data_IF_214975266431
#
_entry.id   IF_214975266431
#
_cell.length_a   1.000
_cell.length_b   1.000
_cell.length_c   1.000
_cell.angle_alpha   90.00
_cell.angle_beta   90.00
_cell.angle_gamma   90.00
#
_symmetry.space_group_name_H-M   'P 1'
#
loop_
_entity.id
_entity.type
_entity.pdbx_description
1 polymer ?
#
# COMPACT_ATOMS: atom_id res chain seq x y z
N UNK A 1 2.49 -8.32 -5.50
CA UNK A 1 1.52 -7.47 -7.12
C UNK A 1 2.32 -7.87 -8.44
N UNK A 2 2.00 -7.42 -9.28
CA UNK A 2 2.83 -7.97 -10.62
C UNK A 2 3.33 -6.39 -10.92
N UNK A 3 4.83 -7.12 -11.58
CA UNK A 3 6.05 -6.24 -11.69
C UNK A 3 5.81 -5.36 -12.83
N UNK A 4 4.66 -5.05 -13.51
CA UNK A 4 4.82 -4.27 -13.89
C UNK A 4 4.84 -2.45 -14.18
N UNK A 5 4.40 -1.97 -12.54
CA UNK A 5 5.01 -0.82 -12.53
C UNK A 5 6.48 -0.51 -12.01
N UNK A 6 7.00 -2.04 -11.30
CA UNK A 6 8.35 -1.79 -10.80
C UNK A 6 8.31 -1.38 -9.00
N UNK A 7 7.03 -1.61 -8.75
CA UNK A 7 7.05 -0.85 -7.11
C UNK A 7 6.98 -1.99 -5.68
N UNK A 8 6.83 -3.39 -6.45
CA UNK A 8 7.42 -4.13 -5.28
C UNK A 8 8.46 -3.97 -4.10
N UNK A 9 9.58 -3.73 -4.31
CA UNK A 9 10.58 -3.64 -3.27
C UNK A 9 10.15 -2.12 -2.80
N UNK A 10 10.25 -1.04 -3.17
CA UNK A 10 9.69 0.30 -2.96
C UNK A 10 8.72 0.36 -1.65
N UNK A 11 7.69 -0.60 -1.98
CA UNK A 11 6.37 -0.83 -0.92
C UNK A 11 6.62 -1.59 0.41
N UNK A 12 7.38 -2.37 -0.09
CA UNK A 12 8.05 -3.16 0.58
C UNK A 12 8.58 -2.73 2.32
N UNK A 13 9.78 -1.80 1.57
CA UNK A 13 10.31 -0.73 2.78
C UNK A 13 9.43 0.67 2.97
N UNK A 14 8.20 0.82 2.12
CA UNK A 14 7.55 1.33 2.69
C UNK A 14 6.35 0.90 4.40
N UNK A 15 6.62 -0.56 3.73
CA UNK A 15 5.56 -1.42 4.99
C UNK A 15 6.52 -1.62 6.00
N UNK A 16 7.90 -1.90 5.61
CA UNK A 16 8.47 -2.08 6.98
C UNK A 16 8.40 -0.53 7.78
N UNK A 17 8.90 0.55 7.40
CA UNK A 17 8.76 1.70 7.91
C UNK A 17 7.44 1.69 8.83
N UNK A 18 6.47 1.75 8.56
CA UNK A 18 5.24 2.19 8.60
C UNK A 18 4.91 0.83 9.81
N UNK A 19 5.00 -0.51 9.96
CA UNK A 19 4.78 -1.49 10.73
C UNK A 19 5.91 -0.71 12.16
N UNK A 20 7.01 -0.58 11.65
CA UNK A 20 7.71 -0.26 12.83
C UNK A 20 7.47 0.66 13.88
N UNK A 21 6.97 2.00 13.35
CA UNK A 21 6.26 2.95 13.62
C UNK A 21 4.89 3.12 14.48
N UNK A 22 3.89 1.70 14.13
CA UNK A 22 2.59 1.75 14.58
C UNK A 22 3.15 0.64 15.84
N UNK A 23 4.04 0.03 15.71
CA UNK A 23 4.62 -1.09 16.71
C UNK A 23 5.20 -0.38 17.99
N UNK A 24 6.23 0.61 17.61
CA UNK A 24 6.75 1.61 18.45
C UNK A 24 6.00 2.48 18.86
N UNK A 25 4.71 3.04 18.36
CA UNK A 25 4.19 3.93 19.05
C UNK A 25 3.27 3.24 20.15
N UNK A 26 3.04 1.71 20.07
CA UNK A 26 1.59 0.95 21.22
C UNK A 26 3.17 0.59 22.08
N UNK A 27 4.04 0.68 21.70
CA UNK A 27 5.16 -0.34 23.02
C UNK A 27 5.46 1.01 23.89
N UNK A 28 5.85 2.21 23.48
CA UNK A 28 6.40 2.87 24.27
C UNK A 28 5.18 3.38 25.19
N UNK A 29 3.85 3.54 25.17
CA UNK A 29 2.84 3.89 26.04
C UNK A 29 2.24 2.48 26.75
N UNK A 30 2.59 1.61 26.93
CA UNK A 30 2.24 0.56 27.64
C UNK A 30 2.82 -0.66 28.60
N UNK A 31 2.63 -1.07 29.20
CA UNK A 31 3.35 -1.48 30.54
C UNK A 31 3.71 -2.95 30.19
N UNK A 32 4.59 -3.66 29.62
CA UNK A 32 5.23 -4.94 28.83
C UNK A 32 4.92 -5.74 30.16
N UNK A 33 3.21 -5.79 30.53
CA UNK A 33 3.04 -7.32 31.04
C UNK A 33 2.41 -8.48 30.12
N UNK A 34 2.68 -9.56 30.26
CA UNK A 34 2.76 -10.70 28.92
C UNK A 34 1.32 -10.66 27.83
N UNK A 35 0.13 -9.99 29.08
CA UNK A 35 -0.82 -9.94 28.44
C UNK A 35 -1.07 -8.74 27.91
N UNK A 36 -0.44 -7.56 28.29
CA UNK A 36 -0.87 -6.13 27.51
C UNK A 36 0.01 -6.05 26.22
N UNK A 37 0.80 -6.91 26.06
CA UNK A 37 1.66 -7.19 24.71
C UNK A 37 1.60 -7.36 24.12
N UNK A 38 0.27 -8.61 24.38
CA UNK A 38 -0.51 -9.15 22.62
C UNK A 38 -1.19 -8.37 22.20
N UNK A 39 -2.15 -7.42 22.71
CA UNK A 39 -3.38 -6.47 22.69
C UNK A 39 -2.41 -5.08 21.90
N UNK A 40 -1.58 -4.92 22.60
CA UNK A 40 -0.65 -3.81 22.14
C UNK A 40 -0.11 -4.15 20.58
N UNK A 41 0.23 -5.38 19.90
CA UNK A 41 0.47 -5.90 19.24
C UNK A 41 -0.05 -5.82 17.95
N UNK A 42 -1.53 -6.39 18.58
CA UNK A 42 -2.82 -6.44 17.85
C UNK A 42 -3.24 -5.37 17.27
N UNK A 43 -3.69 -4.36 18.36
CA UNK A 43 -3.96 -2.99 18.09
C UNK A 43 -2.77 -2.41 16.90
N UNK A 44 -1.48 -2.48 17.00
CA UNK A 44 -0.39 -1.98 16.06
C UNK A 44 -0.58 -2.17 14.46
N UNK A 45 -0.77 -3.25 14.61
CA UNK A 45 -1.14 -4.29 13.21
C UNK A 45 -2.58 -3.61 12.75
N UNK A 46 -3.75 -3.45 13.51
CA UNK A 46 -4.62 -2.89 12.96
C UNK A 46 -4.44 -1.70 12.52
N UNK A 47 -3.71 -0.70 13.17
CA UNK A 47 -3.21 0.50 12.78
C UNK A 47 -2.54 0.56 11.77
N UNK A 48 -1.34 0.16 11.36
CA UNK A 48 -0.99 -0.40 10.15
C UNK A 48 -1.68 -0.77 9.22
N UNK A 49 -2.75 -1.96 9.27
CA UNK A 49 -3.31 -2.09 7.94
C UNK A 49 -4.41 -1.06 7.73
N UNK A 50 -4.50 -0.20 8.56
CA UNK A 50 -5.57 1.03 8.11
C UNK A 50 -4.46 1.98 6.97
N UNK A 51 -3.44 2.41 7.62
CA UNK A 51 -2.83 3.31 6.85
C UNK A 51 -2.56 2.80 5.61
N UNK A 52 -1.94 1.44 5.77
CA UNK A 52 -1.49 0.56 4.82
C UNK A 52 -1.95 -0.25 3.18
N UNK A 53 -3.10 -0.68 3.86
CA UNK A 53 -4.24 -1.02 2.94
C UNK A 53 -5.03 -0.51 1.45
N UNK A 54 -5.58 0.39 1.84
CA UNK A 54 -5.79 1.57 0.66
C UNK A 54 -4.39 2.09 -0.37
N UNK A 55 -3.27 1.80 0.10
CA UNK A 55 -2.07 2.34 -0.85
C UNK A 55 -2.15 1.23 -1.74
N UNK A 56 -1.82 -0.04 -1.13
CA UNK A 56 -1.37 -1.64 -1.34
C UNK A 56 -2.41 -2.02 -2.29
N UNK A 57 -3.76 -1.61 -2.65
CA UNK A 57 -4.45 -1.96 -2.83
C UNK A 57 -4.84 -0.96 -4.57
N UNK A 58 -4.89 -0.04 -4.16
CA UNK A 58 -3.90 1.16 -5.12
C UNK A 58 -3.22 0.91 -6.43
N UNK A 59 -2.50 0.68 -5.76
CA UNK A 59 -0.78 -0.33 -6.13
C UNK A 59 -0.91 -1.52 -6.91
N UNK A 60 -2.05 -2.49 -6.29
CA UNK A 60 -1.78 -3.77 -6.88
C UNK A 60 -3.27 -3.43 -8.24
N UNK A 61 -4.32 -3.01 -7.94
CA UNK A 61 -5.04 -2.42 -9.07
C UNK A 61 -4.75 -1.52 -10.70
N UNK A 62 -3.53 -0.73 -10.51
CA UNK A 62 -2.76 0.06 -11.22
C UNK A 62 -2.60 -1.09 -11.83
N UNK A 63 -1.13 -1.97 -11.06
CA UNK A 63 -0.38 -2.91 -11.88
C UNK A 63 -1.51 -4.06 -12.58
N UNK A 64 -2.39 -4.37 -11.77
CA UNK A 64 -3.39 -5.16 -12.98
C UNK A 64 -4.00 -4.63 -13.99
N UNK A 65 -4.49 -3.18 -14.27
CA UNK A 65 -4.73 -2.80 -15.58
C UNK A 65 -3.82 -2.84 -16.27
N UNK A 66 -2.28 -2.16 -15.90
CA UNK A 66 -1.39 -2.33 -17.03
C UNK A 66 -1.20 -3.31 -17.41
N UNK A 67 -0.83 -4.80 -16.78
CA UNK A 67 -0.90 -6.15 -17.10
C UNK A 67 -2.22 -6.18 -18.60
N UNK A 68 -3.51 -5.80 -17.76
CA UNK A 68 -4.58 -6.47 -18.69
C UNK A 68 -4.71 -5.59 -19.75
N UNK A 69 -4.06 -4.44 -19.80
CA UNK A 69 -3.91 -3.54 -20.76
C UNK A 69 -2.80 -4.37 -22.00
N UNK A 70 -1.74 -4.77 -21.49
CA UNK A 70 -0.77 -5.29 -22.74
C UNK A 70 -0.82 -7.22 -22.82
N UNK A 71 -1.81 -7.61 -22.25
CA UNK A 71 -2.39 -8.82 -22.23
C UNK A 71 -3.28 -9.14 -23.35
N UNK A 72 -4.00 -8.02 -23.92
CA UNK A 72 -5.70 -8.21 -23.70
C UNK A 72 -5.50 -8.06 -25.43
N UNK A 73 -5.90 -8.55 -26.85
CA UNK A 73 -5.78 -8.38 -28.33
C UNK A 73 -6.92 -7.26 -28.74
N UNK A 74 -8.08 -7.23 -27.38
CA UNK A 74 -9.42 -6.19 -28.08
C UNK A 74 -9.11 -5.06 -27.56
N UNK A 75 -9.15 -4.15 -28.57
CA UNK A 75 -9.13 -2.89 -28.32
C UNK A 75 -10.11 -2.33 -27.39
N UNK A 76 -11.54 -2.45 -27.51
CA UNK A 76 -12.68 -1.99 -26.26
C UNK A 76 -12.18 -2.09 -25.07
N UNK A 77 -11.49 -3.28 -24.55
CA UNK A 77 -10.87 -4.05 -23.37
C UNK A 77 -9.92 -3.19 -23.02
N UNK A 78 -8.56 -2.51 -23.79
CA UNK A 78 -8.15 -1.97 -24.13
C UNK A 78 -8.24 -0.40 -23.39
N UNK A 79 -9.01 0.34 -24.34
CA UNK A 79 -9.48 1.86 -24.00
C UNK A 79 -10.36 1.82 -22.43
N UNK A 80 -10.88 0.87 -21.98
CA UNK A 80 -11.75 0.65 -20.94
C UNK A 80 -10.55 1.07 -20.13
N UNK A 81 -9.54 0.34 -20.01
CA UNK A 81 -8.24 -0.10 -18.64
C UNK A 81 -7.65 1.69 -19.07
N UNK A 82 -7.52 2.14 -20.01
CA UNK A 82 -6.98 4.01 -20.24
C UNK A 82 -7.98 4.18 -19.60
N UNK A 83 -9.19 4.26 -19.76
CA UNK A 83 -9.95 5.54 -18.68
C UNK A 83 -10.31 5.07 -17.89
N UNK A 84 -10.23 3.71 -17.11
CA UNK A 84 -10.29 3.93 -15.56
C UNK A 84 -8.81 4.28 -15.12
N UNK A 85 -7.66 3.91 -15.84
CA UNK A 85 -6.43 4.64 -15.55
C UNK A 85 -6.57 6.07 -15.38
N UNK A 86 -6.90 6.63 -16.26
CA UNK A 86 -7.02 8.18 -16.19
C UNK A 86 -7.83 8.79 -15.27
N UNK A 87 -8.81 8.02 -15.03
CA UNK A 87 -10.29 8.32 -13.57
C UNK A 87 -9.64 8.19 -11.95
N UNK A 88 -8.94 6.98 -12.08
CA UNK A 88 -8.68 6.33 -10.68
C UNK A 88 -6.51 6.79 -10.55
N UNK A 89 -6.08 6.81 -11.04
CA UNK A 89 -4.82 7.08 -11.05
C UNK A 89 -3.73 8.36 -11.75
N UNK A 90 -5.29 9.58 -11.88
CA UNK A 90 -4.97 10.90 -12.60
C UNK A 90 -3.25 11.63 -11.85
N UNK A 91 -3.01 11.14 -10.66
CA UNK A 91 -1.92 11.51 -10.34
C UNK A 91 -1.11 10.33 -10.14
N UNK A 92 0.07 10.36 -11.26
CA UNK A 92 0.58 8.97 -11.06
C UNK A 92 2.25 9.27 -10.37
N UNK A 93 2.47 10.93 -9.92
CA UNK A 93 3.86 11.34 -9.35
C UNK A 93 3.86 11.18 -7.83
N UNK A 94 2.52 10.61 -7.39
CA UNK A 94 2.09 10.51 -5.91
C UNK A 94 2.69 9.59 -5.02
N UNK A 95 3.43 8.36 -6.04
CA UNK A 95 4.18 7.54 -5.73
C UNK A 95 5.94 7.58 -4.94
N UNK A 96 6.37 8.37 -5.80
CA UNK A 96 7.92 8.89 -5.06
C UNK A 96 7.71 10.22 -4.47
N UNK A 97 6.24 10.94 -3.52
CA UNK A 97 6.19 11.54 -2.53
C UNK A 97 5.25 10.60 -1.40
N UNK A 98 5.64 9.44 -1.31
CA UNK A 98 5.04 8.79 -0.19
C UNK A 98 5.74 9.07 0.66
N UNK A 99 5.08 9.97 1.83
CA UNK A 99 5.96 10.64 3.29
C UNK A 99 5.66 9.42 3.95
N UNK A 100 6.84 8.47 4.59
CA UNK A 100 6.35 7.38 5.54
C UNK A 100 6.61 7.92 7.06
N UNK A 101 7.07 8.95 7.40
CA UNK A 101 7.15 9.19 8.18
C UNK A 101 6.94 10.91 9.00
N UNK A 102 5.25 11.02 8.38
CA UNK A 102 4.49 12.14 9.14
C UNK A 102 4.53 12.12 10.45
N UNK A 103 5.07 12.68 11.27
CA UNK A 103 5.30 12.45 12.87
C UNK A 103 4.16 12.91 13.42
#
# INVERSE_FOLDING_TARGET
MTPFIAQGGSASLEDAVVLARCLARKTVVGDISGRGSKVMVEEAFDEYLNERKPRLLRLSSQSYLLGKMNETPSKFIKFLCIVFMVILFRESHSHTRYDCASL
#
